data_IF_749711726979
#
_entry.id   IF_749711726979
#
_cell.length_a   1.000
_cell.length_b   1.000
_cell.length_c   1.000
_cell.angle_alpha   90.00
_cell.angle_beta   90.00
_cell.angle_gamma   90.00
#
_symmetry.space_group_name_H-M   'P 1'
#
loop_
_entity.id
_entity.type
_entity.pdbx_description
1 polymer ?
#
# COMPACT_ATOMS: atom_id res chain seq x y z
N UNK A 1 -8.27 -18.77 33.74
CA UNK A 1 -7.32 -18.81 32.80
C UNK A 1 -7.43 -19.35 31.61
N UNK A 2 -8.11 -20.26 31.37
CA UNK A 2 -8.48 -21.31 30.28
C UNK A 2 -9.02 -20.52 29.00
N UNK A 3 -10.37 -19.77 29.82
CA UNK A 3 -11.23 -19.07 28.97
C UNK A 3 -11.23 -17.73 28.10
N UNK A 4 -9.64 -17.58 28.52
CA UNK A 4 -9.28 -16.38 27.67
C UNK A 4 -8.47 -16.39 27.12
N UNK A 5 -8.54 -17.75 26.91
CA UNK A 5 -7.47 -18.83 25.69
C UNK A 5 -8.27 -19.24 24.54
N UNK A 6 -9.84 -19.21 24.83
CA UNK A 6 -10.41 -20.18 24.18
C UNK A 6 -11.55 -19.57 23.44
N UNK A 7 -11.49 -18.04 23.23
CA UNK A 7 -12.67 -16.88 22.81
C UNK A 7 -12.19 -16.48 21.77
N UNK A 8 -10.84 -16.49 21.21
CA UNK A 8 -10.37 -15.96 19.76
C UNK A 8 -9.43 -16.80 19.24
N UNK A 9 -9.70 -18.19 18.94
CA UNK A 9 -8.91 -18.77 17.31
C UNK A 9 -9.83 -18.56 16.21
N UNK A 10 -11.03 -17.17 16.44
CA UNK A 10 -11.60 -17.18 15.25
C UNK A 10 -10.65 -16.65 14.44
N UNK A 11 -9.98 -16.89 13.49
CA UNK A 11 -9.14 -17.25 12.07
C UNK A 11 -8.22 -15.81 12.89
N UNK A 12 -7.08 -16.55 12.83
CA UNK A 12 -5.89 -15.18 12.63
C UNK A 12 -6.28 -14.40 11.44
N UNK A 13 -6.49 -13.35 11.10
CA UNK A 13 -6.47 -12.16 9.65
C UNK A 13 -4.90 -12.11 9.70
N UNK A 14 -4.34 -12.77 9.10
CA UNK A 14 -2.76 -12.42 8.76
C UNK A 14 -3.07 -11.69 7.18
N UNK A 15 -1.99 -10.47 7.51
CA UNK A 15 -1.42 -10.31 5.46
C UNK A 15 -0.06 -11.11 5.51
N UNK A 16 -0.03 -11.78 4.34
CA UNK A 16 0.96 -12.25 4.34
C UNK A 16 1.74 -11.26 3.15
N UNK A 17 2.76 -10.70 3.12
CA UNK A 17 3.42 -9.88 2.25
C UNK A 17 4.83 -10.42 1.50
N UNK A 18 5.06 -10.62 0.23
CA UNK A 18 6.35 -10.54 -0.05
C UNK A 18 6.38 -9.45 -1.25
N UNK A 19 7.88 -9.07 -0.83
CA UNK A 19 8.76 -7.54 -1.46
C UNK A 19 9.53 -8.68 -2.43
N UNK A 20 9.65 -8.01 -3.71
CA UNK A 20 10.37 -8.41 -4.53
C UNK A 20 11.43 -7.01 -5.05
N UNK A 21 12.29 -6.72 -4.59
CA UNK A 21 13.39 -5.80 -4.93
C UNK A 21 14.26 -6.22 -6.45
N UNK A 22 14.01 -5.32 -7.65
CA UNK A 22 14.93 -5.55 -8.73
C UNK A 22 16.06 -4.94 -8.53
N UNK A 23 16.95 -5.45 -9.20
CA UNK A 23 18.47 -4.92 -10.03
C UNK A 23 17.89 -3.36 -11.02
N UNK A 24 17.38 -2.97 -10.46
CA UNK A 24 16.79 -1.43 -11.72
C UNK A 24 16.35 -0.46 -10.92
N UNK A 25 17.43 0.34 -11.02
CA UNK A 25 17.26 1.83 -10.82
C UNK A 25 15.68 2.76 -10.86
N UNK A 26 15.28 2.94 -9.93
CA UNK A 26 13.75 3.31 -10.44
C UNK A 26 13.77 4.87 -9.41
N UNK A 27 13.02 5.69 -9.97
CA UNK A 27 12.48 6.93 -9.26
C UNK A 27 11.15 7.21 -9.29
N UNK A 28 10.82 7.96 -8.29
CA UNK A 28 9.37 7.75 -8.09
C UNK A 28 8.08 7.87 -8.95
N UNK A 29 8.89 8.88 -10.02
CA UNK A 29 8.30 9.39 -11.27
C UNK A 29 7.74 8.35 -12.42
N UNK A 30 8.71 7.06 -12.18
CA UNK A 30 8.73 6.22 -13.17
C UNK A 30 8.12 4.66 -12.73
N UNK A 31 7.65 4.90 -11.44
CA UNK A 31 6.38 3.76 -10.81
C UNK A 31 5.69 3.16 -11.70
N UNK A 32 4.36 4.56 -12.75
CA UNK A 32 3.72 4.22 -13.46
C UNK A 32 4.19 3.08 -14.50
N UNK A 33 5.24 3.35 -14.82
CA UNK A 33 5.76 3.23 -16.47
C UNK A 33 6.16 1.65 -15.97
N UNK A 34 6.67 1.11 -14.57
CA UNK A 34 7.17 0.00 -14.33
C UNK A 34 6.03 -0.53 -14.08
N UNK A 35 5.06 -0.56 -13.65
CA UNK A 35 3.91 -1.05 -12.94
C UNK A 35 3.41 -1.59 -14.98
N UNK A 36 3.14 -0.41 -15.64
CA UNK A 36 2.61 -0.85 -16.95
C UNK A 36 3.53 -1.90 -17.88
N UNK A 37 4.73 -1.86 -17.31
CA UNK A 37 6.13 -2.90 -18.32
C UNK A 37 5.68 -3.90 -17.27
N UNK A 38 5.69 -4.83 -16.18
CA UNK A 38 5.06 -5.51 -15.15
C UNK A 38 3.79 -6.10 -15.95
N UNK A 39 2.95 -5.17 -15.58
CA UNK A 39 1.64 -5.66 -16.73
C UNK A 39 1.75 -6.61 -17.71
N UNK A 40 2.35 -5.73 -18.71
CA UNK A 40 2.85 -6.36 -20.48
C UNK A 40 3.69 -7.40 -20.01
N UNK A 41 4.90 -7.45 -18.91
CA UNK A 41 5.41 -8.52 -18.84
C UNK A 41 3.86 -9.80 -18.44
N UNK A 42 3.53 -9.58 -17.66
CA UNK A 42 2.13 -10.54 -17.00
C UNK A 42 1.10 -10.92 -17.63
N UNK A 43 1.08 -10.68 -18.96
CA UNK A 43 -0.16 -10.79 -19.68
C UNK A 43 -0.92 -11.70 -19.49
N UNK A 44 -0.39 -13.09 -19.10
CA UNK A 44 -1.26 -14.48 -18.65
C UNK A 44 -1.32 -14.50 -17.65
N UNK A 45 -1.09 -13.46 -16.56
CA UNK A 45 -1.07 -13.79 -14.96
C UNK A 45 -2.78 -12.87 -14.55
N UNK A 46 -2.41 -13.84 -13.44
CA UNK A 46 -3.95 -13.73 -12.97
C UNK A 46 -4.84 -11.90 -12.55
N UNK A 47 -5.81 -12.20 -13.10
CA UNK A 47 -6.76 -10.75 -13.35
C UNK A 47 -6.73 -10.06 -11.62
N UNK A 48 -5.18 -10.28 -10.56
CA UNK A 48 -5.02 -9.65 -9.19
C UNK A 48 -4.04 -8.92 -9.66
N UNK A 49 -3.68 -8.83 -10.86
CA UNK A 49 -2.57 -7.54 -11.34
C UNK A 49 -3.19 -6.74 -12.25
N UNK A 50 -4.77 -6.48 -13.10
CA UNK A 50 -5.66 -5.72 -13.50
C UNK A 50 -6.52 -5.69 -12.70
N UNK A 51 -6.91 -4.47 -11.83
CA UNK A 51 -8.05 -4.06 -11.00
C UNK A 51 -9.11 -3.94 -12.04
N UNK A 52 -9.22 -4.59 -13.04
CA UNK A 52 -10.10 -4.41 -14.08
C UNK A 52 -11.42 -5.61 -14.70
N UNK A 53 -12.45 -6.02 -14.36
CA UNK A 53 -13.22 -6.91 -14.73
C UNK A 53 -14.49 -6.21 -15.91
N UNK A 54 -13.96 -6.39 -16.78
CA UNK A 54 -14.92 -5.55 -18.16
C UNK A 54 -14.74 -4.11 -18.03
N UNK A 55 -15.59 -2.71 -17.96
CA UNK A 55 -15.99 -2.25 -18.41
C UNK A 55 -15.93 -1.23 -17.32
N UNK A 56 -15.87 -1.64 -15.80
CA UNK A 56 -15.70 -1.40 -14.54
C UNK A 56 -14.75 -1.03 -13.78
N UNK A 57 -14.30 0.22 -13.09
CA UNK A 57 -13.71 0.04 -11.97
C UNK A 57 -13.84 -1.20 -10.78
N UNK A 58 -12.92 -2.27 -10.40
CA UNK A 58 -12.75 -2.56 -9.42
C UNK A 58 -12.56 -1.80 -8.27
N UNK A 59 -13.30 -1.80 -7.37
CA UNK A 59 -13.15 -1.26 -6.08
C UNK A 59 -12.53 -1.71 -4.89
N UNK A 60 -11.50 -2.66 -5.42
CA UNK A 60 -11.01 -3.57 -4.28
C UNK A 60 -9.60 -2.91 -4.59
N UNK A 61 -9.08 -3.63 -3.18
CA UNK A 61 -7.77 -2.83 -2.50
C UNK A 61 -6.59 -3.98 -3.44
N UNK A 62 -5.79 -2.76 -3.94
CA UNK A 62 -4.44 -3.36 -4.89
C UNK A 62 -3.81 -4.50 -4.06
N UNK A 63 -3.68 -5.86 -4.18
CA UNK A 63 -2.42 -6.82 -3.99
C UNK A 63 -1.48 -6.87 -4.43
N UNK A 64 -1.25 -6.43 -5.14
CA UNK A 64 -0.07 -6.10 -6.15
C UNK A 64 0.08 -4.89 -6.02
N UNK A 65 1.19 -3.80 -5.83
CA UNK A 65 1.92 -2.66 -5.67
C UNK A 65 2.87 -2.28 -5.82
N UNK A 66 3.22 -1.26 -6.80
CA UNK A 66 4.60 -1.11 -7.69
C UNK A 66 5.36 0.42 -6.58
N UNK A 67 6.27 0.07 -6.17
CA UNK A 67 7.05 1.59 -5.68
C UNK A 67 8.51 1.96 -5.86
N UNK A 68 8.94 2.86 -5.86
CA UNK A 68 10.41 3.01 -5.71
C UNK A 68 10.93 2.84 -4.38
N UNK A 69 11.56 2.13 -4.16
CA UNK A 69 11.93 2.08 -2.78
C UNK A 69 13.94 2.02 -2.24
N UNK A 70 14.24 2.66 -1.70
CA UNK A 70 16.09 3.09 -1.86
C UNK A 70 16.72 3.44 -3.68
N UNK A 71 15.73 4.19 -4.18
CA UNK A 71 16.07 4.34 -5.68
C UNK A 71 16.09 2.59 -6.49
N UNK A 72 15.27 1.86 -5.95
CA UNK A 72 15.16 0.42 -6.88
C UNK A 72 13.79 0.24 -7.41
N UNK A 73 13.18 -0.56 -8.23
CA UNK A 73 12.24 -1.14 -8.52
C UNK A 73 12.02 -1.92 -7.11
N UNK A 74 10.35 -1.75 -6.71
CA UNK A 74 10.28 -2.75 -6.13
C UNK A 74 8.47 -2.88 -5.96
N UNK A 75 8.64 -4.62 -6.15
CA UNK A 75 6.98 -4.61 -6.18
C UNK A 75 6.71 -5.70 -4.57
N UNK A 76 5.71 -5.20 -4.42
CA UNK A 76 4.89 -6.18 -3.26
C UNK A 76 3.47 -6.32 -3.46
N UNK A 77 4.04 -7.76 -3.08
CA UNK A 77 2.46 -8.51 -3.25
C UNK A 77 1.53 -9.05 -1.88
N UNK A 78 0.63 -8.85 -1.24
CA UNK A 78 0.16 -9.37 -0.53
C UNK A 78 -1.13 -10.45 -0.68
N UNK A 79 -1.10 -11.01 0.42
CA UNK A 79 -2.33 -12.28 0.47
C UNK A 79 -2.19 -13.38 -0.81
N UNK A 80 -3.20 -13.32 -1.80
CA UNK A 80 -2.74 -14.56 -2.97
C UNK A 80 -2.32 -13.30 -4.30
N UNK A 81 -1.92 -12.34 -4.33
CA UNK A 81 -0.99 -11.60 -5.03
C UNK A 81 0.53 -12.25 -5.08
N UNK A 82 0.87 -13.13 -3.98
CA UNK A 82 2.18 -13.27 -3.57
C UNK A 82 2.80 -14.64 -4.71
N UNK A 83 1.55 -15.69 -4.86
CA UNK A 83 1.34 -16.28 -5.98
C UNK A 83 2.23 -15.86 -7.28
N UNK A 84 2.55 -14.57 -7.61
CA UNK A 84 3.02 -13.54 -8.10
C UNK A 84 5.00 -14.04 -8.53
N UNK A 85 5.03 -14.62 -7.88
CA UNK A 85 6.76 -15.04 -7.69
C UNK A 85 6.89 -16.12 -8.40
N UNK A 86 6.30 -16.99 -8.27
CA UNK A 86 5.98 -18.05 -9.22
C UNK A 86 6.13 -18.03 -11.05
N UNK A 87 5.29 -17.02 -10.95
CA UNK A 87 4.82 -16.27 -12.16
C UNK A 87 6.30 -15.56 -13.02
N UNK A 88 6.70 -15.04 -12.32
CA UNK A 88 8.33 -14.24 -12.52
C UNK A 88 9.26 -15.16 -12.79
N UNK A 89 9.69 -15.97 -11.76
CA UNK A 89 10.63 -16.89 -11.94
C UNK A 89 10.31 -18.07 -12.97
N UNK A 90 9.48 -18.85 -13.23
CA UNK A 90 8.73 -19.59 -14.29
C UNK A 90 9.51 -18.68 -15.97
N UNK A 91 9.89 -17.51 -16.09
CA UNK A 91 9.75 -17.19 -17.43
C UNK A 91 11.07 -17.40 -17.91
N UNK A 92 11.18 -18.01 -19.47
CA UNK A 92 12.63 -17.89 -20.11
C UNK A 92 13.07 -16.71 -20.20
N UNK A 93 12.04 -15.59 -20.84
CA UNK A 93 12.16 -13.99 -20.80
C UNK A 93 12.46 -13.32 -20.24
N UNK A 94 13.80 -12.74 -19.81
CA UNK A 94 14.57 -12.12 -18.69
C UNK A 94 14.62 -10.99 -19.05
N UNK A 95 13.78 -9.83 -19.65
CA UNK A 95 13.71 -8.23 -20.06
C UNK A 95 12.63 -7.88 -19.53
N UNK A 96 12.61 -6.21 -19.21
CA UNK A 96 11.58 -5.63 -19.05
C UNK A 96 12.02 -3.78 -19.78
N UNK A 97 10.67 -3.72 -20.34
CA UNK A 97 11.12 -2.82 -21.51
C UNK A 97 9.82 -1.45 -20.30
N UNK A 98 11.09 -0.79 -19.75
CA UNK A 98 10.31 0.38 -18.81
C UNK A 98 10.11 1.83 -19.56
N UNK A 99 9.17 2.72 -20.28
CA UNK A 99 9.11 3.90 -20.99
C UNK A 99 9.75 2.95 -22.79
N UNK A 100 10.96 3.81 -22.96
CA UNK A 100 11.64 3.18 -23.84
C UNK A 100 12.96 2.72 -23.58
N UNK A 101 13.12 2.71 -22.71
CA UNK A 101 14.20 1.62 -21.95
C UNK A 101 14.37 0.22 -21.82
N UNK A 102 15.04 -0.93 -22.26
CA UNK A 102 14.75 -1.80 -21.90
C UNK A 102 16.07 -2.63 -20.96
N UNK A 103 15.39 -2.97 -19.94
CA UNK A 103 16.56 -3.81 -18.72
C UNK A 103 16.63 -5.09 -18.74
N UNK A 104 17.80 -5.82 -18.16
CA UNK A 104 17.62 -6.97 -17.65
C UNK A 104 16.33 -7.42 -16.68
N UNK A 105 15.96 -8.52 -16.36
CA UNK A 105 14.61 -8.49 -15.38
C UNK A 105 15.46 -9.61 -14.21
N UNK A 106 15.76 -8.67 -13.19
CA UNK A 106 17.03 -9.37 -12.10
C UNK A 106 16.64 -8.92 -10.56
N UNK A 107 16.11 -10.07 -10.43
CA UNK A 107 15.53 -9.78 -8.49
C UNK A 107 16.75 -9.71 -7.52
N UNK A 108 17.26 -8.63 -7.10
CA UNK A 108 17.88 -8.48 -5.95
C UNK A 108 17.92 -8.92 -5.10
N UNK A 109 16.68 -8.75 -4.23
CA UNK A 109 16.33 -9.62 -3.25
C UNK A 109 14.60 -9.73 -2.90
N UNK A 110 14.22 -11.01 -2.00
CA UNK A 110 13.23 -10.88 -1.51
C UNK A 110 12.75 -11.16 -0.41
N UNK A 111 12.03 -10.06 0.16
CA UNK A 111 11.30 -10.25 1.66
C UNK A 111 10.24 -10.73 1.77
N UNK A 112 9.86 -11.51 2.61
CA UNK A 112 8.72 -12.35 3.32
C UNK A 112 8.48 -11.69 4.72
N UNK A 113 7.23 -11.44 4.91
CA UNK A 113 6.20 -11.53 6.30
C UNK A 113 5.26 -11.36 6.43
N UNK A 114 4.63 -11.59 7.71
CA UNK A 114 3.59 -12.29 7.97
C UNK A 114 3.11 -11.03 8.78
N UNK A 115 2.13 -10.42 9.03
CA UNK A 115 1.67 -9.13 9.90
C UNK A 115 0.11 -9.72 10.44
N UNK A 116 0.02 -9.73 11.78
CA UNK A 116 -1.54 -9.93 12.34
C UNK A 116 -1.91 -8.54 12.51
N UNK A 117 -3.50 -8.30 11.68
CA UNK A 117 -3.88 -6.86 12.03
C UNK A 117 -4.97 -7.08 12.63
N UNK A 118 -4.31 -7.04 14.03
CA UNK A 118 -4.83 -6.95 15.30
C UNK A 118 -4.37 -6.28 16.05
N UNK A 119 -5.14 -5.52 17.28
CA UNK A 119 -4.89 -4.89 18.58
C UNK A 119 -3.84 -5.87 19.51
N UNK A 120 -3.12 -5.07 20.23
CA UNK A 120 -2.06 -5.94 21.05
C UNK A 120 -2.60 -5.35 22.23
N UNK A 121 -3.54 -5.56 23.31
CA UNK A 121 -3.77 -4.93 24.40
C UNK A 121 -3.70 -3.25 23.94
N UNK A 122 -2.85 -2.73 25.08
CA UNK A 122 -3.13 -0.83 25.63
C UNK A 122 -1.61 -0.84 23.52
N UNK A 123 -0.79 -1.30 24.09
CA UNK A 123 0.49 -1.18 22.80
C UNK A 123 0.02 -0.30 21.32
N UNK A 124 0.82 0.88 21.42
CA UNK A 124 0.46 2.06 20.65
C UNK A 124 2.10 1.05 19.25
N UNK A 125 1.12 1.32 18.17
CA UNK A 125 2.53 0.63 17.10
C UNK A 125 2.76 1.86 16.60
N UNK A 126 4.19 2.15 15.83
CA UNK A 126 4.46 3.55 15.36
C UNK A 126 4.78 2.96 13.89
N UNK A 127 4.41 4.29 12.82
CA UNK A 127 4.40 4.28 11.67
C UNK A 127 4.95 5.67 11.16
N UNK A 128 5.59 5.40 9.81
CA UNK A 128 5.20 6.33 9.04
C UNK A 128 4.55 6.02 7.40
N UNK A 129 4.18 7.06 7.18
CA UNK A 129 3.28 6.73 5.33
C UNK A 129 4.42 7.93 4.72
N UNK A 130 5.01 7.27 3.73
CA UNK A 130 5.70 8.05 2.28
C UNK A 130 4.44 8.55 1.16
N UNK A 131 4.43 9.61 0.79
CA UNK A 131 4.09 10.29 -0.17
C UNK A 131 2.48 9.95 -0.15
N UNK A 132 2.05 10.21 1.16
CA UNK A 132 0.40 9.30 1.07
C UNK A 132 -0.34 10.12 0.59
N UNK A 133 -1.20 10.08 -0.42
CA UNK A 133 -2.58 10.79 -1.04
C UNK A 133 -3.83 10.68 0.05
N UNK A 134 -3.69 11.41 0.95
CA UNK A 134 -5.20 10.95 1.75
C UNK A 134 -6.65 11.41 0.92
N UNK A 135 -6.76 12.10 0.06
CA UNK A 135 -7.69 12.92 -0.08
C UNK A 135 -8.44 12.16 -2.19
N UNK A 136 -9.80 12.06 -1.48
CA UNK A 136 -10.59 12.20 -2.75
C UNK A 136 -10.73 13.69 -3.06
N UNK A 137 -12.02 13.72 -4.39
CA UNK A 137 -12.06 15.35 -4.69
C UNK A 137 -12.84 15.94 -3.61
N UNK A 138 -14.00 15.02 -3.13
CA UNK A 138 -14.70 15.94 -1.71
C UNK A 138 -14.12 16.28 -0.88
N UNK A 139 -12.76 15.34 0.12
CA UNK A 139 -12.37 15.31 0.62
C UNK A 139 -11.25 16.35 1.21
N UNK A 140 -10.96 16.50 -0.39
CA UNK A 140 -10.05 17.90 -0.54
C UNK A 140 -10.27 19.17 -0.53
N UNK A 141 -11.59 18.79 -0.55
CA UNK A 141 -13.03 20.43 -1.16
C UNK A 141 -13.06 20.80 0.38
N UNK A 142 -13.86 19.38 1.32
CA UNK A 142 -13.55 19.65 3.18
C UNK A 142 -12.81 19.98 3.94
N UNK A 143 -11.14 19.80 3.03
CA UNK A 143 -10.00 20.15 3.79
C UNK A 143 -9.57 21.44 3.75
N UNK A 144 -9.57 22.01 2.19
CA UNK A 144 -9.63 23.47 2.36
C UNK A 144 -9.97 24.74 3.12
N UNK A 145 -11.19 24.12 3.47
CA UNK A 145 -12.59 24.42 4.22
C UNK A 145 -12.13 24.59 5.94
N UNK A 146 -10.89 23.48 6.30
CA UNK A 146 -10.44 23.39 7.54
C UNK A 146 -9.59 24.41 8.08
N UNK A 147 -9.87 25.08 8.93
CA UNK A 147 -9.06 25.91 9.51
C UNK A 147 -8.55 25.96 11.10
N UNK A 148 -7.42 26.10 11.31
CA UNK A 148 -6.57 25.45 12.55
C UNK A 148 -5.92 24.33 12.55
N UNK A 149 -4.48 24.33 13.06
CA UNK A 149 -3.82 22.78 12.96
C UNK A 149 -4.10 21.58 13.56
N UNK A 150 -4.62 22.34 14.43
CA UNK A 150 -5.42 20.87 15.58
C UNK A 150 -6.65 20.01 14.60
N UNK A 151 -7.45 20.95 13.86
CA UNK A 151 -8.69 20.69 13.30
C UNK A 151 -8.20 20.07 12.19
N UNK A 152 -7.01 20.22 11.45
CA UNK A 152 -6.69 19.87 10.67
C UNK A 152 -5.89 17.97 10.56
N UNK A 153 -5.10 18.07 11.38
CA UNK A 153 -4.78 16.94 12.48
C UNK A 153 -5.60 15.93 12.78
N UNK A 154 -7.73 16.36 13.46
CA UNK A 154 -8.25 15.38 13.51
C UNK A 154 -8.77 14.71 12.14
N UNK A 155 -9.28 15.89 11.41
CA UNK A 155 -9.50 15.49 9.61
C UNK A 155 -8.44 14.29 9.36
N UNK A 156 -7.70 14.77 9.05
CA UNK A 156 -6.45 13.39 8.35
C UNK A 156 -6.40 11.94 9.36
N UNK A 157 -6.40 12.27 10.53
CA UNK A 157 -6.41 11.07 11.41
C UNK A 157 -7.67 10.68 11.29
N UNK A 158 -9.13 11.00 10.77
CA UNK A 158 -10.17 10.08 10.17
C UNK A 158 -9.95 9.64 9.16
N UNK A 159 -9.23 10.37 8.12
CA UNK A 159 -9.17 9.77 6.77
C UNK A 159 -7.96 8.52 7.05
N UNK A 160 -7.19 8.58 7.70
CA UNK A 160 -6.15 7.40 7.99
C UNK A 160 -7.05 6.59 8.48
N UNK A 161 -7.81 6.50 9.41
CA UNK A 161 -8.63 5.31 10.32
C UNK A 161 -8.98 5.25 8.75
N UNK A 162 -9.98 5.69 8.11
CA UNK A 162 -10.88 5.31 7.02
C UNK A 162 -9.99 4.52 6.17
N UNK A 163 -8.64 5.01 5.59
CA UNK A 163 -7.80 4.19 4.73
C UNK A 163 -7.36 2.59 5.38
N UNK A 164 -7.34 2.30 6.77
CA UNK A 164 -6.95 1.25 7.19
C UNK A 164 -8.23 -0.05 6.85
N UNK A 165 -9.07 1.41 7.59
CA UNK A 165 -10.61 -0.04 7.37
C UNK A 165 -10.52 -0.16 6.31
N UNK A 166 -10.48 0.43 4.86
CA UNK A 166 -10.80 0.32 3.48
C UNK A 166 -9.90 -1.02 3.15
N UNK A 167 -8.17 -0.82 3.74
CA UNK A 167 -7.48 -1.76 3.23
C UNK A 167 -8.01 -3.02 3.97
N UNK A 168 -8.13 -3.22 5.23
CA UNK A 168 -8.74 -4.32 5.82
C UNK A 168 -10.04 -5.08 4.98
N UNK A 169 -10.88 -4.30 5.28
CA UNK A 169 -12.21 -4.57 4.02
C UNK A 169 -11.81 -5.34 2.24
N UNK A 170 -10.41 -4.77 2.18
CA UNK A 170 -10.32 -4.91 1.09
C UNK A 170 -9.66 -6.28 0.45
N UNK A 171 -8.75 -6.59 1.86
CA UNK A 171 -8.00 -7.85 1.54
C UNK A 171 -9.34 -8.76 2.52
N UNK A 172 -10.26 -8.70 2.95
CA UNK A 172 -11.18 -9.88 3.32
C UNK A 172 -11.25 -9.81 4.76
N UNK A 173 -10.77 -9.03 5.55
CA UNK A 173 -10.12 -8.88 6.97
C UNK A 173 -11.32 -7.86 7.81
N UNK A 174 -12.08 -8.25 8.61
CA UNK A 174 -13.11 -8.22 9.23
C UNK A 174 -12.35 -7.45 10.61
N UNK A 175 -12.03 -6.69 10.88
CA UNK A 175 -12.06 -5.54 12.74
C UNK A 175 -13.11 -5.95 13.19
N UNK A 176 -12.64 -6.61 14.65
CA UNK A 176 -13.88 -6.31 15.77
C UNK A 176 -13.50 -5.50 16.77
N UNK A 177 -12.41 -4.67 16.71
CA UNK A 177 -11.84 -3.52 17.53
C UNK A 177 -12.26 -2.34 16.85
N UNK A 178 -12.30 -1.20 18.14
CA UNK A 178 -12.23 0.23 17.29
C UNK A 178 -10.45 0.53 16.85
N UNK A 179 -10.59 0.97 15.46
CA UNK A 179 -8.94 0.69 15.16
C UNK A 179 -8.89 2.46 15.57
N UNK A 180 -8.16 2.89 16.77
CA UNK A 180 -7.33 4.44 16.80
C UNK A 180 -6.17 4.51 16.27
N UNK A 181 -6.09 5.81 15.73
CA UNK A 181 -5.03 6.42 15.20
C UNK A 181 -4.57 7.68 15.63
N UNK A 182 -3.17 8.22 15.75
CA UNK A 182 -2.98 9.17 16.61
C UNK A 182 -1.68 9.96 15.36
N UNK A 183 -2.09 10.80 14.71
CA UNK A 183 -0.64 11.98 14.07
C UNK A 183 0.27 12.22 15.00
N UNK A 184 1.39 12.35 15.05
CA UNK A 184 3.06 12.49 15.67
C UNK A 184 3.58 13.58 15.37
N UNK A 185 3.49 13.27 13.76
CA UNK A 185 4.11 13.95 12.85
C UNK A 185 3.33 14.44 11.36
N UNK A 186 3.67 15.55 11.38
CA UNK A 186 2.85 15.83 9.51
C UNK A 186 3.83 17.00 9.06
N UNK A 187 4.04 16.17 7.86
CA UNK A 187 4.86 17.37 6.88
C UNK A 187 3.94 18.41 5.89
N UNK A 188 5.05 19.08 5.49
CA UNK A 188 4.40 20.05 4.55
C UNK A 188 3.74 18.90 2.92
N UNK A 189 2.30 19.57 3.04
CA UNK A 189 1.56 19.05 1.48
C UNK A 189 2.75 19.62 1.06
N UNK A 190 2.83 18.55 -0.62
CA UNK A 190 3.06 18.59 -1.69
C UNK A 190 2.66 18.27 -3.03
N UNK A 191 2.54 18.32 -3.92
CA UNK A 191 2.28 17.66 -5.11
C UNK A 191 3.02 16.90 -6.19
N UNK A 192 2.19 15.77 -6.56
CA UNK A 192 2.96 14.77 -7.85
C UNK A 192 1.78 14.44 -8.50
N UNK A 193 2.86 14.55 -9.52
CA UNK A 193 2.33 14.37 -11.07
C UNK A 193 2.12 12.89 -11.14
N UNK A 194 0.44 12.67 -11.50
CA UNK A 194 -0.06 11.41 -11.72
C UNK A 194 -1.06 11.21 -12.88
N UNK A 195 -0.80 10.38 -13.66
CA UNK A 195 -1.51 10.74 -14.87
C UNK A 195 -2.08 12.10 -15.44
N UNK A 196 -0.96 12.73 -15.77
CA UNK A 196 -0.99 14.52 -15.88
C UNK A 196 -1.79 15.21 -14.96
N UNK A 197 -2.56 14.67 -14.28
CA UNK A 197 -3.10 15.16 -12.93
C UNK A 197 -2.00 15.25 -12.07
N UNK A 198 -2.29 16.82 -11.16
CA UNK A 198 -1.33 16.80 -10.05
C UNK A 198 -2.18 16.67 -8.72
N UNK A 199 -1.53 15.90 -7.65
CA UNK A 199 -2.19 15.28 -6.97
C UNK A 199 -1.54 15.75 -5.15
N UNK A 200 -2.07 16.04 -4.37
CA UNK A 200 -2.03 16.71 -3.02
C UNK A 200 -1.38 15.70 -2.16
N UNK A 201 -0.33 15.42 -1.68
CA UNK A 201 0.50 14.05 -0.78
C UNK A 201 0.98 14.76 0.45
N UNK A 202 0.83 14.13 0.91
CA UNK A 202 2.15 14.43 2.48
C UNK A 202 2.97 13.15 2.76
N UNK A 203 3.85 13.58 3.51
CA UNK A 203 4.59 12.64 4.75
C UNK A 203 4.37 12.65 5.69
N UNK A 204 3.48 11.65 6.79
CA UNK A 204 3.32 11.48 8.26
C UNK A 204 3.92 10.46 9.18
N UNK A 205 3.92 11.20 10.06
CA UNK A 205 4.30 9.64 10.95
C UNK A 205 3.23 9.45 12.08
N UNK A 206 2.80 8.54 12.57
CA UNK A 206 1.34 8.34 13.56
C UNK A 206 1.40 6.80 14.34
N UNK A 207 0.61 6.75 15.00
CA UNK A 207 0.52 6.01 15.79
C UNK A 207 -0.88 4.74 15.53
N UNK A 208 -0.91 3.83 15.81
CA UNK A 208 -2.17 2.88 15.70
C UNK A 208 -2.37 2.12 16.88
N UNK A 209 -3.47 1.73 16.96
CA UNK A 209 -3.84 0.59 17.46
C UNK A 209 -3.78 -1.08 17.32
N UNK A 210 -3.54 -1.09 15.77
CA UNK A 210 -3.37 -2.61 14.97
C UNK A 210 -2.05 -2.37 14.60
N UNK A 211 -1.75 -3.72 14.89
CA UNK A 211 -0.33 -4.02 13.73
C UNK A 211 -0.79 -3.55 11.91
N UNK A 212 0.15 -2.90 11.60
CA UNK A 212 -0.19 -2.83 9.84
C UNK A 212 1.30 -3.35 9.00
N UNK A 213 0.99 -3.96 8.30
CA UNK A 213 1.94 -4.88 7.37
C UNK A 213 2.82 -3.46 6.77
N UNK A 214 4.58 -3.75 6.75
CA UNK A 214 5.03 -3.10 6.27
C UNK A 214 5.50 -3.05 4.84
N UNK A 215 5.63 -1.64 4.04
CA UNK A 215 5.26 -2.27 2.63
C UNK A 215 4.08 -1.91 1.84
N UNK A 216 3.34 -1.92 2.91
CA UNK A 216 1.98 -2.12 2.20
C UNK A 216 1.68 -0.76 2.17
N UNK A 217 0.67 -0.17 0.98
CA UNK A 217 0.14 1.57 0.82
C UNK A 217 -0.96 1.83 1.67
N UNK A 218 -1.42 2.70 1.91
CA UNK A 218 -2.43 3.25 2.78
C UNK A 218 -3.16 4.75 1.82
N UNK A 219 -4.23 4.84 1.62
CA UNK A 219 -4.92 5.63 0.94
C UNK A 219 -5.20 5.57 -0.81
N UNK A 220 -5.20 6.84 -1.16
CA UNK A 220 -5.06 6.85 -2.40
C UNK A 220 -3.99 6.31 -3.95
N UNK A 221 -3.90 6.07 -4.68
CA UNK A 221 -2.87 5.28 -5.50
C UNK A 221 -1.74 4.42 -4.95
N UNK A 222 -1.98 3.30 -4.04
CA UNK A 222 -1.48 2.78 -3.31
C UNK A 222 -0.81 1.65 -4.53
N UNK A 223 -2.01 1.12 -5.48
CA UNK A 223 -0.89 0.09 -6.58
C UNK A 223 0.19 0.67 -6.93
N UNK A 224 0.72 2.25 -7.09
CA UNK A 224 1.96 3.10 -7.39
C UNK A 224 2.99 3.64 -6.73
N UNK A 225 2.85 2.97 -5.27
CA UNK A 225 4.05 3.49 -4.55
C UNK A 225 3.43 4.86 -3.26
N UNK A 226 1.77 4.95 -3.25
CA UNK A 226 1.33 6.33 -2.57
C UNK A 226 1.13 5.77 -1.26
N UNK A 227 1.34 7.03 -0.06
CA UNK A 227 1.11 6.27 0.96
C UNK A 227 1.64 4.86 1.79
N UNK A 228 2.92 4.26 1.40
CA UNK A 228 3.35 3.38 1.86
C UNK A 228 4.04 2.89 3.09
N UNK A 229 3.77 2.48 3.78
CA UNK A 229 3.87 1.98 5.56
C UNK A 229 5.34 1.77 5.31
N UNK A 230 5.94 2.03 6.30
CA UNK A 230 7.35 2.02 6.95
C UNK A 230 7.60 2.15 8.66
N UNK A 231 7.48 1.14 9.19
CA UNK A 231 8.23 1.33 10.73
C UNK A 231 9.33 1.80 10.71
#
# INVERSE_FOLDING_TARGET
MKDVLSRSLASKQTVDVLALTFALALKPSLVPKFRGAMCALLEDAPILMHNHKGEGFNYTYPRIQYQSFQGQARLIAINEGTDILHTILAREENILRVGNQVHPLRIKGVEASQTYLVRYGEEKFHYQLRSWQPFNAENYRRYQGVHGLSAQVHFLEAILRGNILSMAKGLGITLTDQVEVTLTSMGDMFMRTFKEQEVCCLDISFTSSISLPEGVGLGKGVSIGFGTIIK
#
